data_IF_962715017039
#
_entry.id   IF_962715017039
#
_cell.length_a   1.000
_cell.length_b   1.000
_cell.length_c   1.000
_cell.angle_alpha   90.00
_cell.angle_beta   90.00
_cell.angle_gamma   90.00
#
_symmetry.space_group_name_H-M   'P 1'
#
loop_
_entity.id
_entity.type
_entity.pdbx_description
1 polymer ?
#
# COMPACT_ATOMS: atom_id res chain seq x y z
N UNK A 1 13.82 11.33 34.44
CA UNK A 1 12.97 11.65 32.84
C UNK A 1 12.30 10.12 32.52
N UNK A 2 11.28 10.30 32.34
CA UNK A 2 10.16 9.68 31.68
C UNK A 2 10.70 10.25 29.98
N UNK A 3 11.48 9.23 29.40
CA UNK A 3 11.33 9.39 27.98
C UNK A 3 9.38 9.18 27.71
N UNK A 4 9.09 9.95 27.42
CA UNK A 4 7.51 9.73 26.60
C UNK A 4 7.63 9.17 25.25
N UNK A 5 7.47 7.89 25.86
CA UNK A 5 7.53 6.94 24.51
C UNK A 5 6.60 7.23 23.01
N UNK A 6 7.33 7.51 21.82
CA UNK A 6 6.76 8.53 21.00
C UNK A 6 5.59 7.66 20.08
N UNK A 7 4.48 7.65 20.51
CA UNK A 7 3.08 6.88 19.71
C UNK A 7 3.39 7.49 18.49
N UNK A 8 4.26 7.09 17.50
CA UNK A 8 4.13 7.49 16.13
C UNK A 8 4.28 6.53 15.07
N UNK A 9 3.73 6.57 13.89
CA UNK A 9 3.59 5.40 12.77
C UNK A 9 4.10 6.25 11.50
N UNK A 10 4.65 5.55 10.82
CA UNK A 10 4.65 5.69 9.30
C UNK A 10 4.59 4.68 8.13
N UNK A 11 5.13 5.42 6.89
CA UNK A 11 4.48 4.14 5.91
C UNK A 11 5.15 4.74 4.98
N UNK A 12 6.02 3.73 4.29
CA UNK A 12 7.16 3.52 3.07
C UNK A 12 6.15 2.84 2.11
N UNK A 13 6.73 3.23 0.47
CA UNK A 13 6.45 2.21 -0.55
C UNK A 13 7.82 2.13 -0.87
N UNK A 14 8.00 0.69 -1.36
CA UNK A 14 9.01 -0.24 -1.94
C UNK A 14 8.70 -0.69 -3.21
N UNK A 15 9.39 -0.45 -4.28
CA UNK A 15 9.26 -1.84 -5.80
C UNK A 15 10.18 -2.64 -5.75
N UNK A 16 9.68 -3.80 -5.99
CA UNK A 16 10.75 -5.44 -6.42
C UNK A 16 10.27 -6.00 -7.41
N UNK A 17 11.23 -6.09 -8.50
CA UNK A 17 11.07 -6.64 -10.22
C UNK A 17 10.66 -8.14 -9.64
N UNK A 18 10.95 -8.86 -8.89
CA UNK A 18 11.27 -10.46 -8.46
C UNK A 18 9.98 -11.07 -8.71
N UNK A 19 9.46 -10.51 -9.82
CA UNK A 19 8.42 -11.78 -10.23
C UNK A 19 7.81 -12.38 -11.38
N UNK A 20 8.32 -13.78 -11.37
CA UNK A 20 8.34 -14.45 -12.46
C UNK A 20 6.75 -14.44 -12.73
N UNK A 21 6.54 -13.91 -13.25
CA UNK A 21 4.75 -14.53 -13.72
C UNK A 21 4.47 -13.81 -14.95
N UNK A 22 3.17 -14.54 -15.32
CA UNK A 22 3.33 -14.24 -16.92
C UNK A 22 2.06 -13.02 -16.88
N UNK A 23 1.55 -12.76 -15.52
CA UNK A 23 0.27 -11.58 -15.40
C UNK A 23 1.12 -10.81 -15.02
N UNK A 24 1.93 -10.82 -13.89
CA UNK A 24 2.18 -9.35 -13.16
C UNK A 24 3.85 -9.12 -13.53
N UNK A 25 3.97 -7.75 -13.64
CA UNK A 25 5.29 -6.95 -13.72
C UNK A 25 5.72 -6.76 -12.65
N UNK A 26 5.76 -6.63 -11.58
CA UNK A 26 6.24 -5.95 -10.29
C UNK A 26 5.41 -6.11 -9.07
N UNK A 27 6.14 -6.07 -7.85
CA UNK A 27 5.72 -6.07 -6.45
C UNK A 27 5.96 -4.89 -6.06
N UNK A 28 4.72 -3.66 -5.29
CA UNK A 28 4.84 -2.63 -4.62
C UNK A 28 4.89 -3.09 -3.38
N UNK A 29 5.82 -2.90 -2.45
CA UNK A 29 5.65 -3.23 -0.80
C UNK A 29 5.42 -2.06 -0.03
N UNK A 30 4.00 -2.07 0.64
CA UNK A 30 3.97 -0.83 1.61
C UNK A 30 3.77 -1.26 2.80
N UNK A 31 5.23 -0.65 3.27
CA UNK A 31 5.80 -0.98 4.29
C UNK A 31 4.97 -0.29 5.68
N UNK A 32 4.16 -0.21 6.85
CA UNK A 32 3.74 0.35 7.70
C UNK A 32 4.91 -0.18 9.22
N UNK A 33 5.29 0.71 9.01
CA UNK A 33 6.41 1.08 10.70
C UNK A 33 5.06 1.91 12.09
N UNK A 34 4.88 0.99 12.60
CA UNK A 34 4.06 1.31 14.10
C UNK A 34 5.51 1.49 15.01
N UNK A 35 5.31 2.64 15.45
CA UNK A 35 6.35 2.91 16.55
C UNK A 35 5.60 3.31 17.85
N UNK A 36 4.20 2.27 17.67
CA UNK A 36 3.35 2.81 19.20
C UNK A 36 3.83 1.93 20.35
N UNK A 37 3.65 2.21 21.91
CA UNK A 37 3.92 1.29 22.74
C UNK A 37 2.67 -0.07 22.80
N UNK A 38 1.65 0.41 21.66
CA UNK A 38 0.35 -0.33 21.98
C UNK A 38 0.04 -1.16 20.52
N UNK A 39 -0.69 -2.16 20.52
CA UNK A 39 -1.28 -2.99 19.61
C UNK A 39 -1.88 -1.52 18.66
N UNK A 40 -1.92 -1.67 17.41
CA UNK A 40 -2.28 -0.73 16.53
C UNK A 40 -3.13 -1.77 14.86
N UNK A 41 -4.55 -1.24 15.35
CA UNK A 41 -5.15 -1.99 13.60
C UNK A 41 -5.12 -0.34 12.55
N UNK A 42 -4.54 -1.17 11.08
CA UNK A 42 -4.51 -0.48 10.30
C UNK A 42 -5.25 -1.23 8.93
N UNK A 43 -6.41 -0.25 8.33
CA UNK A 43 -6.46 -0.54 7.16
C UNK A 43 -5.95 -0.08 5.56
N UNK A 44 -5.87 -0.57 4.98
CA UNK A 44 -4.64 -0.79 3.83
C UNK A 44 -5.86 -0.57 2.74
N UNK A 45 -5.76 0.18 1.69
CA UNK A 45 -6.54 0.20 0.46
C UNK A 45 -6.05 0.90 -0.71
N UNK A 46 -6.77 0.97 -2.08
CA UNK A 46 -6.38 1.42 -2.97
C UNK A 46 -7.62 2.57 -2.88
N UNK A 47 -7.07 3.99 -3.07
CA UNK A 47 -8.26 4.77 -3.38
C UNK A 47 -8.44 5.51 -4.54
N UNK A 48 -7.17 5.48 -5.18
CA UNK A 48 -7.62 5.54 -6.73
C UNK A 48 -6.76 5.09 -7.93
N UNK A 49 -7.31 4.28 -8.74
CA UNK A 49 -6.39 3.95 -9.93
C UNK A 49 -6.64 4.66 -11.20
N UNK A 50 -5.27 5.90 -11.47
CA UNK A 50 -5.28 5.95 -13.16
C UNK A 50 -4.65 5.81 -13.31
N UNK A 51 -5.36 5.36 -14.83
CA UNK A 51 -4.50 4.77 -15.65
C UNK A 51 -5.50 5.50 -17.63
N UNK A 52 -4.98 6.16 -18.00
CA UNK A 52 -5.49 6.65 -19.27
C UNK A 52 -6.16 5.99 -19.95
N UNK A 53 -6.12 4.65 -20.57
CA UNK A 53 -5.98 4.31 -21.43
C UNK A 53 -7.47 3.05 -20.68
N UNK A 54 -8.65 3.46 -21.13
CA UNK A 54 -9.73 2.57 -20.78
C UNK A 54 -9.82 0.81 -20.54
N UNK A 55 -9.39 0.68 -21.94
CA UNK A 55 -9.10 -0.89 -22.15
C UNK A 55 -7.76 -1.16 -21.26
N UNK A 56 -6.86 -0.79 -21.06
CA UNK A 56 -5.40 -1.46 -19.99
C UNK A 56 -5.97 -1.16 -18.62
N UNK A 57 -7.17 -0.21 -18.21
CA UNK A 57 -7.79 0.20 -16.95
C UNK A 57 -8.46 -1.07 -17.03
N UNK A 58 -9.19 -1.30 -17.45
CA UNK A 58 -10.00 -2.77 -17.15
C UNK A 58 -9.05 -4.00 -17.09
N UNK A 59 -8.27 -4.13 -18.25
CA UNK A 59 -6.94 -5.52 -17.70
C UNK A 59 -6.38 -5.57 -16.49
N UNK A 60 -6.24 -4.18 -16.06
CA UNK A 60 -5.65 -4.10 -14.61
C UNK A 60 -6.29 -3.76 -13.54
N UNK A 61 -7.62 -3.60 -13.71
CA UNK A 61 -8.37 -3.89 -12.81
C UNK A 61 -8.99 -5.42 -12.30
N UNK A 62 -9.01 -5.97 -13.63
CA UNK A 62 -9.30 -7.57 -13.20
C UNK A 62 -8.29 -8.28 -12.79
N UNK A 63 -7.08 -8.13 -12.91
CA UNK A 63 -5.71 -9.05 -11.83
C UNK A 63 -5.50 -8.19 -10.81
N UNK A 64 -5.74 -6.58 -10.61
CA UNK A 64 -5.11 -6.31 -9.28
C UNK A 64 -5.73 -6.84 -8.12
N UNK A 65 -4.36 -7.03 -7.66
CA UNK A 65 -4.68 -7.79 -6.09
C UNK A 65 -5.00 -7.18 -4.62
N UNK A 66 -5.21 -5.74 -4.50
CA UNK A 66 -5.46 -4.40 -3.42
C UNK A 66 -7.22 -3.94 -3.86
N UNK A 67 -7.94 -4.78 -4.36
CA UNK A 67 -9.50 -4.21 -4.71
C UNK A 67 -10.11 -4.08 -3.38
N UNK A 68 -9.90 -4.88 -2.72
CA UNK A 68 -10.69 -4.78 -1.18
C UNK A 68 -9.76 -4.36 0.05
N UNK A 69 -9.90 -3.27 0.66
CA UNK A 69 -9.21 -3.12 1.85
C UNK A 69 -8.79 -4.30 2.60
N UNK A 70 -7.33 -4.75 2.94
CA UNK A 70 -6.95 -5.52 4.34
C UNK A 70 -7.22 -4.51 5.32
N UNK A 71 -7.49 -5.80 6.14
CA UNK A 71 -7.34 -4.69 7.74
C UNK A 71 -6.02 -5.76 8.67
N UNK A 72 -5.23 -5.27 9.15
CA UNK A 72 -4.02 -5.55 9.56
C UNK A 72 -3.88 -5.09 11.33
N UNK A 73 -3.44 -5.62 12.23
CA UNK A 73 -2.88 -5.43 13.60
C UNK A 73 -1.37 -5.66 13.51
N UNK A 74 -1.10 -4.25 13.90
CA UNK A 74 0.66 -4.51 14.50
C UNK A 74 1.11 -4.15 15.17
N UNK A 75 1.76 -5.26 15.97
CA UNK A 75 2.01 -5.34 17.37
C UNK A 75 2.81 -4.06 17.45
N UNK A 76 3.22 -3.65 18.72
CA UNK A 76 4.06 -2.58 19.47
C UNK A 76 5.34 -2.58 18.76
N UNK A 77 6.07 -1.16 18.50
CA UNK A 77 7.27 -1.01 17.90
C UNK A 77 7.78 -2.26 16.54
N UNK A 78 6.24 -2.69 15.96
CA UNK A 78 7.01 -4.00 14.71
C UNK A 78 6.53 -2.64 13.50
N UNK A 79 7.17 -3.60 12.43
CA UNK A 79 7.07 -3.39 11.02
C UNK A 79 6.16 -4.33 10.55
N UNK A 80 4.81 -4.14 9.35
CA UNK A 80 4.39 -5.09 8.89
C UNK A 80 4.51 -4.48 7.03
N UNK A 81 4.53 -5.66 6.43
CA UNK A 81 4.70 -5.43 4.67
C UNK A 81 3.50 -6.10 4.08
N UNK A 82 3.20 -5.07 3.23
CA UNK A 82 1.73 -5.69 2.63
C UNK A 82 2.50 -5.66 1.18
N UNK A 83 2.05 -6.61 0.36
CA UNK A 83 2.50 -6.86 -1.29
C UNK A 83 1.00 -6.56 -2.31
N UNK A 84 0.94 -5.52 -3.01
CA UNK A 84 0.42 -5.40 -4.00
C UNK A 84 1.20 -5.96 -5.28
N UNK A 85 0.56 -6.78 -6.42
CA UNK A 85 0.95 -7.02 -7.30
C UNK A 85 0.64 -6.05 -8.32
N UNK A 86 1.29 -5.33 -9.41
CA UNK A 86 0.92 -4.53 -10.31
C UNK A 86 0.57 -5.53 -11.25
N UNK A 87 -0.29 -5.61 -12.22
CA UNK A 87 -0.57 -6.32 -13.29
C UNK A 87 0.42 -5.90 -14.93
N UNK A 88 0.82 -6.66 -15.53
CA UNK A 88 1.68 -6.00 -16.83
C UNK A 88 0.04 -5.57 -17.62
N UNK A 89 0.46 -4.23 -17.85
CA UNK A 89 -0.48 -3.74 -19.29
C UNK A 89 0.27 -2.42 -19.30
N UNK A 90 0.05 -1.69 -20.43
CA UNK A 90 1.19 -0.61 -21.20
C UNK A 90 0.32 0.55 -20.47
N UNK A 91 1.47 1.03 -19.41
CA UNK A 91 1.34 2.27 -19.20
C UNK A 91 1.86 3.58 -20.08
N UNK A 92 1.13 5.01 -19.46
CA UNK A 92 1.28 6.12 -20.06
C UNK A 92 2.01 6.76 -19.18
N UNK A 93 3.01 8.41 -19.70
CA UNK A 93 3.28 8.75 -18.98
C UNK A 93 2.01 9.49 -17.90
N UNK A 94 2.21 9.15 -16.59
CA UNK A 94 1.36 10.27 -15.75
C UNK A 94 0.25 8.96 -14.79
N UNK A 95 0.12 7.60 -15.60
CA UNK A 95 -0.49 6.61 -14.27
C UNK A 95 -0.07 6.66 -13.01
N UNK A 96 -0.39 6.48 -12.45
CA UNK A 96 -0.45 6.34 -11.25
C UNK A 96 -1.54 5.09 -10.23
N UNK A 97 -1.57 4.75 -9.01
CA UNK A 97 -1.75 4.51 -8.42
C UNK A 97 -1.89 5.26 -6.88
N UNK A 98 -3.03 5.72 -6.07
CA UNK A 98 -2.84 6.37 -4.50
C UNK A 98 -3.92 5.12 -3.84
N UNK A 99 -2.56 4.70 -2.66
CA UNK A 99 -2.66 4.46 -1.59
C UNK A 99 -2.90 4.56 -0.22
N UNK A 100 -4.01 3.97 0.24
CA UNK A 100 -4.29 5.05 1.56
C UNK A 100 -3.80 3.93 2.59
N UNK A 101 -3.47 3.84 3.83
CA UNK A 101 -3.16 3.70 5.08
C UNK A 101 -3.83 4.25 6.17
N UNK A 102 -4.42 3.73 6.80
CA UNK A 102 -5.65 4.43 7.94
C UNK A 102 -5.80 3.38 9.53
N UNK A 103 -4.77 4.11 10.13
CA UNK A 103 -4.26 4.01 11.58
C UNK A 103 -6.42 3.84 11.74
N UNK A 104 -6.88 2.66 12.27
CA UNK A 104 -7.93 2.55 12.97
C UNK A 104 -8.39 3.38 14.62
N UNK A 105 -7.13 2.97 14.92
CA UNK A 105 -7.27 3.52 16.78
C UNK A 105 -7.09 4.95 16.67
N UNK A 106 -6.27 5.62 15.90
CA UNK A 106 -5.73 7.22 15.80
C UNK A 106 -7.07 7.55 14.89
N UNK A 107 -8.05 7.17 13.94
CA UNK A 107 -8.70 7.84 12.93
C UNK A 107 -7.45 8.51 11.85
N UNK A 108 -6.33 8.53 11.42
CA UNK A 108 -5.57 9.07 11.03
C UNK A 108 -5.18 8.36 9.51
N UNK A 109 -5.23 9.41 8.42
CA UNK A 109 -4.92 8.50 7.26
C UNK A 109 -3.32 9.00 6.19
N UNK A 110 -2.79 8.37 5.89
CA UNK A 110 -1.70 8.34 4.78
C UNK A 110 -2.12 8.19 3.48
N UNK A 111 -2.11 9.03 2.55
CA UNK A 111 -1.84 8.52 1.12
C UNK A 111 -0.38 8.52 0.57
N UNK A 112 -0.88 7.72 -0.36
CA UNK A 112 1.22 7.43 -1.18
C UNK A 112 0.66 7.45 -2.27
N UNK A 113 1.57 7.73 -3.58
CA UNK A 113 1.36 8.02 -4.78
C UNK A 113 2.32 6.93 -4.96
N UNK A 114 1.82 5.87 -6.10
CA UNK A 114 2.86 4.77 -6.39
C UNK A 114 2.39 5.63 -8.81
N UNK A 115 3.85 6.14 -9.29
CA UNK A 115 3.62 5.78 -10.40
C UNK A 115 3.77 4.09 -10.90
N UNK A 116 3.11 4.05 -12.31
CA UNK A 116 2.63 3.05 -12.91
C UNK A 116 4.45 3.02 -13.83
#
# INVERSE_FOLDING_TARGET
MSEELKDVWNVEIKTSFDVNNIIYEKKVLIIIKNHSPYIRRFEVGTKYINIEDQYEALKFRMRYNLISPIVISIDKYRKETIEVLIPKVNHHLGDNIIFYVKNLDKNEEKEIQYNL
#
